data_IF_431548780933
#
_entry.id   IF_431548780933
#
_cell.length_a   1.000
_cell.length_b   1.000
_cell.length_c   1.000
_cell.angle_alpha   90.00
_cell.angle_beta   90.00
_cell.angle_gamma   90.00
#
_symmetry.space_group_name_H-M   'P 1'
#
loop_
_entity.id
_entity.type
_entity.pdbx_description
1 polymer ?
#
# COMPACT_ATOMS: atom_id res chain seq x y z
N UNK A 1 6.47 4.88 14.88
CA UNK A 1 5.39 5.03 15.59
C UNK A 1 4.19 4.38 14.24
N UNK A 2 3.59 3.29 15.25
CA UNK A 2 2.53 2.43 14.36
C UNK A 2 1.04 3.29 14.69
N UNK A 3 0.42 3.74 13.31
CA UNK A 3 -0.80 4.37 13.60
C UNK A 3 -1.87 3.44 13.50
N UNK A 4 -2.24 2.81 14.20
CA UNK A 4 -3.54 1.55 14.65
C UNK A 4 -4.91 2.37 14.31
N UNK A 5 -5.64 2.00 13.46
CA UNK A 5 -6.97 2.27 13.49
C UNK A 5 -8.00 1.05 13.48
N UNK A 6 -9.39 1.74 13.92
CA UNK A 6 -10.07 0.51 14.33
C UNK A 6 -10.21 -0.12 12.50
N UNK A 7 -10.90 -1.18 12.58
CA UNK A 7 -11.53 -2.01 11.49
C UNK A 7 -12.33 -1.07 10.32
N UNK A 8 -13.22 -0.34 11.10
CA UNK A 8 -14.20 -0.28 10.18
C UNK A 8 -13.88 1.35 10.13
N UNK A 9 -12.80 1.78 9.87
CA UNK A 9 -12.87 3.75 9.48
C UNK A 9 -12.17 3.72 8.00
N UNK A 10 -12.90 4.80 7.64
CA UNK A 10 -12.47 5.05 5.98
C UNK A 10 -11.65 6.30 6.51
N UNK A 11 -10.63 6.13 5.93
CA UNK A 11 -9.78 7.67 6.02
C UNK A 11 -9.41 7.92 4.29
N UNK A 12 -9.70 9.15 4.14
CA UNK A 12 -8.87 9.94 3.13
C UNK A 12 -7.74 11.23 3.64
N UNK A 13 -7.48 10.86 2.89
CA UNK A 13 -5.61 11.75 3.67
C UNK A 13 -5.08 12.53 2.42
N UNK A 14 -5.51 13.67 2.68
CA UNK A 14 -5.56 14.88 1.61
C UNK A 14 -3.57 15.59 1.38
N UNK A 15 -2.85 15.38 0.72
CA UNK A 15 -1.76 16.51 1.23
C UNK A 15 -1.13 16.52 2.09
N UNK A 16 -0.73 15.03 2.73
CA UNK A 16 -0.01 14.65 4.36
C UNK A 16 1.24 14.56 3.57
N UNK A 17 2.58 14.53 4.16
CA UNK A 17 3.72 13.89 4.39
C UNK A 17 3.99 13.05 5.53
N UNK A 18 4.22 11.85 4.69
CA UNK A 18 4.67 10.81 5.60
C UNK A 18 5.95 10.56 5.80
N UNK A 19 6.55 10.49 6.92
CA UNK A 19 8.19 10.40 7.14
C UNK A 19 7.99 9.41 8.23
N UNK A 20 9.28 8.69 7.42
CA UNK A 20 9.57 7.17 7.86
C UNK A 20 11.14 7.80 8.66
N UNK A 21 11.28 7.32 10.10
CA UNK A 21 12.34 7.48 10.28
C UNK A 21 12.85 6.11 10.95
N UNK A 22 14.15 6.15 11.13
CA UNK A 22 14.92 5.30 11.45
C UNK A 22 15.66 5.18 12.74
N UNK A 23 15.20 6.51 13.44
CA UNK A 23 16.74 6.23 14.75
C UNK A 23 15.96 5.49 16.18
N UNK A 24 15.16 4.68 15.85
CA UNK A 24 14.43 3.76 16.78
C UNK A 24 15.06 1.94 16.11
N UNK A 25 14.63 1.73 14.67
CA UNK A 25 14.96 0.71 14.38
C UNK A 25 15.24 0.67 12.49
N UNK A 26 16.51 0.32 12.73
CA UNK A 26 16.36 0.44 10.81
C UNK A 26 16.67 -0.87 10.34
N UNK A 27 15.78 -1.85 10.83
CA UNK A 27 15.52 -3.44 10.30
C UNK A 27 14.31 -3.86 9.87
N UNK A 28 13.14 -2.64 9.66
CA UNK A 28 12.10 -2.98 8.91
C UNK A 28 11.59 -1.42 9.48
N UNK A 29 10.30 -1.22 8.43
CA UNK A 29 9.38 -0.04 8.48
C UNK A 29 8.00 -0.17 7.60
N UNK A 30 6.90 0.31 7.78
CA UNK A 30 5.82 0.25 7.14
C UNK A 30 4.87 1.52 7.57
N UNK A 31 4.55 1.65 6.31
CA UNK A 31 3.20 3.49 6.45
C UNK A 31 2.12 3.28 7.00
N UNK A 32 1.42 2.11 6.05
CA UNK A 32 0.29 1.67 6.23
C UNK A 32 0.19 0.28 7.03
N UNK A 33 -1.07 -0.18 7.93
CA UNK A 33 -1.16 -0.93 8.38
C UNK A 33 -2.94 -1.40 8.53
N UNK A 34 -3.94 -1.27 7.60
CA UNK A 34 -5.29 -1.32 7.55
C UNK A 34 -5.63 -2.31 7.65
N UNK A 35 -6.49 -2.70 8.41
CA UNK A 35 -7.54 -3.52 9.55
C UNK A 35 -8.94 -3.58 8.74
N UNK A 36 -8.99 -2.87 7.43
CA UNK A 36 -10.41 -3.07 7.09
C UNK A 36 -11.00 -4.80 6.72
N UNK A 37 -12.49 -4.88 7.37
CA UNK A 37 -13.06 -6.10 6.71
C UNK A 37 -13.08 -6.01 5.36
N UNK A 38 -13.20 -7.23 5.08
CA UNK A 38 -12.83 -7.96 3.61
C UNK A 38 -14.82 -8.09 3.10
N UNK A 39 -15.47 -7.44 3.87
CA UNK A 39 -17.14 -7.08 3.40
C UNK A 39 -17.13 -5.33 3.04
N UNK A 40 -15.78 -4.88 3.49
CA UNK A 40 -15.89 -3.30 3.22
C UNK A 40 -14.63 -2.82 2.01
N UNK A 41 -15.59 -2.52 1.21
CA UNK A 41 -15.06 -2.02 -0.20
C UNK A 41 -13.80 -1.16 0.29
N UNK A 42 -14.02 0.25 1.00
CA UNK A 42 -12.78 1.34 0.84
C UNK A 42 -12.37 1.50 2.15
N UNK A 43 -11.24 1.66 2.88
CA UNK A 43 -9.84 1.62 3.89
C UNK A 43 -9.14 2.90 3.68
N UNK A 44 -8.05 2.62 3.79
CA UNK A 44 -7.39 4.02 3.10
C UNK A 44 -7.05 4.75 2.39
N UNK A 45 -6.99 6.04 1.73
CA UNK A 45 -6.80 6.64 0.23
C UNK A 45 -5.68 7.46 1.11
N UNK A 46 -4.73 7.69 0.51
CA UNK A 46 -3.67 8.73 0.17
C UNK A 46 -3.25 9.34 -0.94
N UNK A 47 -3.74 10.65 -1.00
CA UNK A 47 -3.73 11.51 -2.86
C UNK A 47 -2.88 11.95 -2.57
N UNK A 48 -2.69 12.83 -3.44
CA UNK A 48 -1.85 14.10 -3.68
C UNK A 48 -0.82 14.40 -2.21
N UNK A 49 -0.10 13.09 -1.71
CA UNK A 49 0.65 12.90 -0.66
C UNK A 49 2.45 12.86 -0.96
N UNK A 50 3.08 13.34 0.04
CA UNK A 50 4.57 12.87 -0.19
C UNK A 50 5.14 12.23 1.16
N UNK A 51 5.65 10.72 0.34
CA UNK A 51 6.41 9.92 1.25
C UNK A 51 7.88 9.88 1.29
N UNK A 52 8.34 9.62 2.77
CA UNK A 52 10.10 9.33 2.52
C UNK A 52 10.17 8.97 3.51
N UNK A 53 11.56 8.37 3.39
CA UNK A 53 12.06 7.20 4.09
C UNK A 53 13.37 7.40 4.52
N UNK A 54 13.78 7.36 5.81
CA UNK A 54 15.57 7.37 5.95
C UNK A 54 15.69 6.16 5.91
N UNK A 55 17.14 5.88 5.36
CA UNK A 55 17.69 4.42 5.29
C UNK A 55 17.81 3.58 3.85
N UNK A 56 18.67 2.63 3.76
CA UNK A 56 18.50 2.28 2.01
C UNK A 56 17.22 1.46 1.62
N UNK A 57 16.46 1.78 1.07
CA UNK A 57 15.66 -0.22 0.58
C UNK A 57 15.09 -0.56 1.71
N UNK A 58 14.93 -0.42 2.69
CA UNK A 58 14.49 -1.07 4.04
C UNK A 58 12.88 -0.92 4.27
N UNK A 59 12.31 0.63 4.06
CA UNK A 59 11.04 0.85 4.25
C UNK A 59 10.27 0.37 3.15
N UNK A 60 8.55 -0.11 3.54
CA UNK A 60 7.83 -0.24 2.93
C UNK A 60 6.63 0.35 3.16
N UNK A 61 5.73 0.50 1.57
CA UNK A 61 4.56 1.28 2.08
C UNK A 61 3.47 0.80 3.09
N UNK A 62 2.93 -0.40 3.12
CA UNK A 62 2.47 -1.15 4.23
C UNK A 62 2.45 -2.24 4.05
N UNK A 63 1.92 -3.22 5.13
CA UNK A 63 1.50 -4.48 5.25
C UNK A 63 0.32 -4.36 5.48
N UNK A 64 -0.79 -5.40 5.79
CA UNK A 64 -2.33 -5.81 5.94
C UNK A 64 -2.08 -6.10 7.60
N UNK A 65 -3.02 -5.57 8.61
CA UNK A 65 -3.09 -5.65 9.63
C UNK A 65 -4.42 -6.72 9.90
N UNK A 66 -4.39 -7.91 9.79
CA UNK A 66 -5.30 -9.23 9.72
C UNK A 66 -5.22 -9.35 11.31
N UNK A 67 -6.10 -9.31 12.18
CA UNK A 67 -6.97 -9.07 13.00
C UNK A 67 -7.68 -10.10 13.49
N UNK A 68 -8.21 -10.86 12.54
CA UNK A 68 -8.87 -12.01 12.52
C UNK A 68 -8.85 -12.36 11.29
N UNK A 69 -9.98 -13.51 10.94
CA UNK A 69 -9.98 -13.86 9.78
C UNK A 69 -11.15 -13.26 8.86
N UNK A 70 -11.70 -12.33 9.13
CA UNK A 70 -12.41 -11.27 8.56
C UNK A 70 -11.56 -9.95 8.35
N UNK A 71 -10.26 -9.79 7.87
CA UNK A 71 -9.44 -8.65 7.48
C UNK A 71 -9.15 -8.78 6.51
N UNK A 72 -9.01 -8.29 5.25
CA UNK A 72 -8.44 -7.91 4.42
C UNK A 72 -7.89 -6.28 3.95
N UNK A 73 -6.95 -5.62 4.72
CA UNK A 73 -6.77 -4.09 4.61
C UNK A 73 -7.09 -3.80 3.24
N UNK A 74 -7.36 -2.62 3.30
CA UNK A 74 -7.55 -1.79 1.73
C UNK A 74 -6.74 -0.75 2.07
N UNK A 75 -5.93 -0.41 1.48
CA UNK A 75 -5.06 1.04 1.16
C UNK A 75 -5.14 1.28 -0.42
N UNK A 76 -5.08 2.81 -0.77
CA UNK A 76 -4.71 2.96 -2.13
C UNK A 76 -4.05 4.30 -1.86
N UNK A 77 -2.83 4.06 -2.63
CA UNK A 77 -1.93 5.16 -2.69
C UNK A 77 -2.16 6.12 -4.25
N UNK A 78 -2.37 7.38 -4.59
CA UNK A 78 -2.57 7.73 -5.97
C UNK A 78 -1.89 9.51 -6.10
N UNK A 79 -1.99 9.56 -6.91
CA UNK A 79 -0.89 10.96 -7.48
C UNK A 79 -0.38 11.42 -6.33
N UNK A 80 0.44 10.79 -5.93
CA UNK A 80 1.39 11.05 -4.80
C UNK A 80 3.17 11.38 -5.31
N UNK A 81 3.71 11.26 -4.32
CA UNK A 81 5.00 11.32 -4.53
C UNK A 81 6.15 10.33 -3.64
N UNK A 82 6.44 9.36 -4.37
CA UNK A 82 7.14 8.61 -3.02
C UNK A 82 8.71 8.89 -3.19
N UNK A 83 9.33 8.70 -2.22
CA UNK A 83 10.79 9.42 -2.92
C UNK A 83 11.52 8.18 -2.48
N UNK A 84 13.31 8.62 -1.69
CA UNK A 84 14.32 7.42 -1.64
C UNK A 84 13.72 6.85 -0.79
N UNK A 85 14.33 5.64 -0.21
CA UNK A 85 14.50 4.95 1.08
C UNK A 85 13.55 3.56 1.07
N UNK A 86 12.20 4.32 0.03
CA UNK A 86 11.19 2.25 -0.09
C UNK A 86 11.91 1.05 -0.41
N UNK A 87 11.66 0.04 -0.36
CA UNK A 87 11.68 -1.23 -0.97
C UNK A 87 11.19 -0.99 -2.46
N UNK A 88 11.37 -0.74 -3.20
CA UNK A 88 10.98 -0.71 -4.62
C UNK A 88 10.72 -2.25 -5.46
N UNK A 89 11.44 -3.09 -4.99
CA UNK A 89 11.16 -4.44 -5.29
C UNK A 89 9.97 -5.32 -4.83
N UNK A 90 10.14 -4.94 -3.67
CA UNK A 90 9.02 -5.22 -2.46
C UNK A 90 8.62 -4.12 -1.44
N UNK A 91 7.48 -3.30 -1.82
CA UNK A 91 6.73 -2.52 -1.73
C UNK A 91 5.59 -2.41 -0.50
N UNK A 92 5.12 -4.05 -0.44
CA UNK A 92 4.04 -4.80 0.03
C UNK A 92 4.57 -5.94 1.29
N UNK A 93 4.67 -5.65 2.48
CA UNK A 93 5.09 -6.49 3.28
C UNK A 93 4.24 -8.09 3.24
N UNK A 94 4.31 -9.16 3.87
CA UNK A 94 3.51 -9.88 4.53
C UNK A 94 3.13 -9.55 5.57
N UNK A 95 1.63 -10.28 6.08
CA UNK A 95 0.49 -9.17 7.06
C UNK A 95 1.26 -9.83 8.24
N UNK A 96 1.38 -8.50 9.19
CA UNK A 96 0.72 -8.70 10.36
C UNK A 96 -0.28 -9.60 11.38
N UNK A 97 -0.47 -10.44 12.18
CA UNK A 97 -1.18 -11.26 13.03
C UNK A 97 -0.64 -12.35 11.97
N UNK A 98 -0.92 -12.66 10.94
CA UNK A 98 -1.69 -14.10 10.10
C UNK A 98 0.04 -14.18 9.92
N UNK A 99 1.32 -13.42 9.59
CA UNK A 99 1.64 -13.71 8.41
C UNK A 99 1.74 -14.23 6.67
N UNK A 100 0.33 -14.06 6.41
CA UNK A 100 0.01 -14.09 5.58
C UNK A 100 1.23 -13.43 4.22
N UNK A 101 1.43 -13.91 3.38
CA UNK A 101 2.24 -13.39 2.18
C UNK A 101 1.44 -12.29 1.33
N UNK A 102 2.08 -11.43 1.09
CA UNK A 102 1.50 -10.40 0.10
C UNK A 102 1.55 -11.29 -1.27
N UNK A 103 -0.19 -10.46 -1.62
CA UNK A 103 -0.01 -11.58 -3.01
C UNK A 103 -0.91 -10.32 -3.67
N UNK A 104 -0.68 -9.86 -4.72
CA UNK A 104 -1.15 -8.95 -5.65
C UNK A 104 -1.93 -9.49 -6.60
N UNK A 105 -2.77 -9.34 -6.93
CA UNK A 105 -3.81 -9.83 -8.21
C UNK A 105 -3.46 -8.36 -9.06
N UNK A 106 -2.52 -9.22 -10.17
CA UNK A 106 -2.78 -8.61 -11.18
C UNK A 106 -3.57 -8.88 -12.54
N UNK A 107 -4.30 -9.78 -12.37
CA UNK A 107 -5.70 -9.81 -13.11
C UNK A 107 -4.60 -10.49 -14.07
N UNK A 108 -6.13 -10.81 -15.37
CA UNK A 108 -6.25 -11.16 -16.91
C UNK A 108 -6.61 -10.58 -17.72
N UNK A 109 -5.99 -10.73 -19.11
CA UNK A 109 -6.94 -9.57 -19.99
C UNK A 109 -7.83 -10.76 -20.48
N UNK A 110 -8.98 -10.10 -20.85
CA UNK A 110 -10.12 -10.21 -21.76
C UNK A 110 -9.51 -10.88 -22.85
N UNK A 111 -10.38 -11.59 -24.12
CA UNK A 111 -10.44 -11.55 -25.40
C UNK A 111 -10.02 -10.04 -26.07
N UNK A 112 -10.55 -9.42 -25.86
CA UNK A 112 -9.98 -8.02 -25.81
C UNK A 112 -9.04 -6.59 -25.94
N UNK A 113 -8.27 -7.96 -25.11
CA UNK A 113 -7.01 -7.70 -24.50
C UNK A 113 -7.09 -6.47 -23.30
N UNK A 114 -8.53 -6.40 -22.74
CA UNK A 114 -8.74 -5.67 -21.52
C UNK A 114 -8.42 -6.10 -20.05
N UNK A 115 -7.54 -5.50 -19.47
CA UNK A 115 -7.33 -6.12 -18.15
C UNK A 115 -8.61 -5.96 -17.15
N UNK A 116 -9.05 -7.45 -16.45
CA UNK A 116 -10.09 -7.63 -16.03
C UNK A 116 -9.56 -8.21 -14.25
N UNK A 117 -9.49 -7.72 -13.40
CA UNK A 117 -9.81 -8.38 -11.67
C UNK A 117 -10.73 -7.59 -10.84
N UNK A 118 -11.43 -8.42 -10.15
CA UNK A 118 -11.85 -7.92 -8.81
C UNK A 118 -10.85 -7.19 -7.83
N UNK A 119 -10.84 -5.98 -7.58
CA UNK A 119 -10.24 -5.49 -6.41
C UNK A 119 -10.49 -5.75 -5.30
N UNK A 120 -11.77 -6.59 -5.10
CA UNK A 120 -12.08 -6.48 -3.59
C UNK A 120 -12.03 -8.16 -3.44
N UNK A 121 -11.18 -8.87 -4.15
CA UNK A 121 -10.72 -10.54 -3.87
C UNK A 121 -10.48 -11.25 -3.01
N UNK A 122 -10.34 -11.74 -2.05
CA UNK A 122 -10.21 -12.14 -0.73
C UNK A 122 -8.99 -12.98 -0.91
N UNK A 123 -9.22 -13.73 -1.83
CA UNK A 123 -7.73 -14.56 -2.35
C UNK A 123 -6.23 -13.76 -2.32
N UNK A 124 -6.68 -12.14 -2.70
CA UNK A 124 -5.33 -11.44 -2.90
C UNK A 124 -5.30 -9.79 -2.20
N UNK A 125 -4.27 -9.24 -1.35
CA UNK A 125 -4.19 -8.22 -0.51
C UNK A 125 -5.08 -7.35 -1.53
N UNK A 126 -5.44 -6.33 -0.47
CA UNK A 126 -5.74 -4.67 -1.25
C UNK A 126 -5.34 -3.96 -1.33
N UNK A 127 -3.71 -3.94 -1.79
CA UNK A 127 -2.99 -2.62 -1.62
C UNK A 127 -2.86 -2.36 -3.05
N UNK A 128 -2.87 -0.92 -2.93
CA UNK A 128 -2.85 -0.74 -4.84
C UNK A 128 -2.25 0.80 -5.07
N UNK A 129 -1.32 1.34 -6.12
CA UNK A 129 -0.97 2.46 -6.26
C UNK A 129 -1.41 3.03 -7.65
N UNK A 130 -1.63 4.11 -7.83
CA UNK A 130 -2.43 4.84 -9.40
C UNK A 130 -1.48 5.93 -9.32
N UNK A 131 -0.65 6.16 -10.40
CA UNK A 131 -0.22 7.47 -11.25
C UNK A 131 0.58 8.18 -9.65
N UNK A 132 1.18 7.39 -9.12
CA UNK A 132 2.65 7.83 -8.44
C UNK A 132 4.00 8.33 -8.96
N UNK A 133 4.62 8.95 -8.16
CA UNK A 133 5.83 9.77 -8.67
C UNK A 133 6.82 9.15 -8.24
N UNK A 134 8.20 9.87 -8.19
CA UNK A 134 9.09 9.88 -7.67
C UNK A 134 9.77 8.17 -7.29
N UNK A 135 11.71 8.36 -7.46
CA UNK A 135 12.10 6.76 -7.06
C UNK A 135 12.29 6.05 -6.46
N UNK A 136 11.09 6.45 -5.54
CA UNK A 136 10.72 5.18 -5.12
C UNK A 136 8.92 4.70 -5.45
N UNK A 137 8.52 4.85 -6.37
CA UNK A 137 7.98 4.32 -7.32
C UNK A 137 8.21 3.66 -9.04
N UNK A 138 7.69 2.44 -9.33
CA UNK A 138 7.94 1.44 -10.12
C UNK A 138 6.62 2.12 -11.19
N UNK A 139 5.90 2.74 -10.67
CA UNK A 139 5.03 3.56 -12.02
C UNK A 139 5.63 4.45 -12.59
N UNK A 140 6.19 3.58 -13.79
CA UNK A 140 7.25 4.71 -14.88
C UNK A 140 5.89 5.54 -15.33
N UNK A 141 5.49 6.76 -15.42
CA UNK A 141 4.98 7.77 -16.20
C UNK A 141 5.14 7.33 -17.31
N UNK A 142 3.55 6.88 -17.20
CA UNK A 142 3.26 6.59 -19.19
C UNK A 142 3.86 8.05 -20.14
N UNK A 143 4.95 8.33 -21.24
CA UNK A 143 5.48 9.63 -21.56
C UNK A 143 3.86 9.77 -22.26
N UNK A 144 3.74 11.37 -21.69
CA UNK A 144 2.60 12.08 -22.46
C UNK A 144 2.95 12.10 -23.82
N UNK A 145 1.87 11.59 -24.61
CA UNK A 145 2.05 11.49 -26.34
C UNK A 145 1.57 12.88 -26.66
#
# INVERSE_FOLDING_TARGET
>A
MWISFPAAARWCLITPIFRVVNSRTQKEAYVFAPATLKSVTYGFLATNSRFTASGDNVAQLGRALDVDGNSNGQVVIRDSAINEGFNIAQPWAAAVGSGRPFSGNTGSADDKGNLQRNLNDNGFNRMWEYNNRGVGSTVVAEPKQ
#
